data_IF_947348404040
#
_entry.id   IF_947348404040
#
_cell.length_a   1.000
_cell.length_b   1.000
_cell.length_c   1.000
_cell.angle_alpha   90.00
_cell.angle_beta   90.00
_cell.angle_gamma   90.00
#
_symmetry.space_group_name_H-M   'P 1'
#
loop_
_entity.id
_entity.type
_entity.pdbx_description
1 polymer ?
#
# COMPACT_ATOMS: atom_id res chain seq x y z
N UNK A 1 -4.22 28.13 -38.69
CA UNK A 1 -3.20 28.37 -37.78
C UNK A 1 -3.56 29.34 -36.39
N UNK A 2 -4.49 28.91 -35.60
CA UNK A 2 -4.58 29.65 -34.50
C UNK A 2 -2.95 30.03 -33.52
N UNK A 3 -2.78 30.84 -33.65
CA UNK A 3 -1.68 31.69 -32.51
C UNK A 3 -2.00 30.85 -31.13
N UNK A 4 -1.01 29.84 -30.73
CA UNK A 4 -1.69 29.88 -29.32
C UNK A 4 -0.93 30.90 -28.66
N UNK A 5 -1.62 32.46 -27.74
CA UNK A 5 -1.36 33.06 -27.19
C UNK A 5 -1.09 32.77 -26.00
N UNK A 6 0.07 32.90 -25.62
CA UNK A 6 0.64 33.12 -24.02
C UNK A 6 1.99 31.87 -24.01
N UNK A 7 2.80 32.68 -23.41
CA UNK A 7 3.97 31.89 -23.10
C UNK A 7 4.60 30.55 -22.44
N UNK A 8 3.02 30.36 -21.39
CA UNK A 8 2.64 29.16 -21.12
C UNK A 8 1.26 28.22 -21.73
N UNK A 9 1.10 27.04 -21.12
CA UNK A 9 -0.09 26.44 -21.25
C UNK A 9 -0.93 27.08 -20.61
N UNK A 10 -1.72 27.91 -20.35
CA UNK A 10 -2.42 28.30 -19.62
C UNK A 10 -3.44 27.25 -18.97
N UNK A 11 -3.96 27.10 -17.44
CA UNK A 11 -4.97 26.22 -16.81
C UNK A 11 -6.05 25.59 -17.88
N UNK A 12 -6.18 26.60 -19.23
CA UNK A 12 -7.15 26.42 -19.65
C UNK A 12 -6.68 26.60 -20.80
N UNK A 13 -6.53 25.08 -21.78
CA UNK A 13 -6.35 25.04 -23.15
C UNK A 13 -7.44 24.45 -23.72
N UNK A 14 -8.41 25.76 -24.39
CA UNK A 14 -9.57 25.35 -25.35
C UNK A 14 -9.13 25.03 -26.16
N UNK A 15 -8.97 23.61 -26.71
CA UNK A 15 -8.77 22.79 -28.28
C UNK A 15 -9.93 23.21 -29.14
N UNK A 16 -11.08 23.80 -28.60
CA UNK A 16 -12.05 23.82 -29.24
C UNK A 16 -12.85 24.92 -28.86
N UNK A 17 -13.54 25.90 -29.62
CA UNK A 17 -14.04 27.18 -29.58
C UNK A 17 -15.64 27.04 -29.51
N UNK A 18 -16.45 27.84 -29.25
CA UNK A 18 -17.99 27.65 -29.08
C UNK A 18 -18.05 27.05 -30.62
N UNK A 19 -17.55 27.29 -31.55
CA UNK A 19 -17.60 27.24 -33.25
C UNK A 19 -17.47 25.28 -32.93
N UNK A 20 -16.68 24.65 -32.52
CA UNK A 20 -16.71 23.66 -32.15
C UNK A 20 -17.92 22.68 -31.44
N UNK A 21 -19.17 23.15 -30.91
CA UNK A 21 -19.94 22.40 -30.41
C UNK A 21 -20.93 21.75 -32.11
N UNK A 22 -20.48 22.83 -32.72
CA UNK A 22 -21.22 22.54 -34.15
C UNK A 22 -20.17 21.58 -34.71
N UNK A 23 -18.94 21.70 -34.65
CA UNK A 23 -17.88 20.24 -35.43
C UNK A 23 -17.92 18.94 -35.76
N UNK A 24 -19.31 18.95 -36.34
CA UNK A 24 -19.21 17.23 -36.87
C UNK A 24 -18.05 17.04 -37.69
N UNK A 25 -17.30 16.52 -37.16
CA UNK A 25 -16.37 15.73 -37.73
C UNK A 25 -16.31 15.77 -38.99
N UNK A 26 -15.34 15.69 -40.11
CA UNK A 26 -16.51 15.59 -41.23
C UNK A 26 -16.22 14.11 -42.06
N UNK A 27 -16.46 13.38 -41.02
CA UNK A 27 -16.83 12.00 -41.25
C UNK A 27 -17.63 11.81 -42.95
N UNK A 28 -18.24 12.62 -43.18
CA UNK A 28 -19.37 12.73 -44.49
C UNK A 28 -18.36 13.23 -45.44
N UNK A 29 -17.35 14.04 -45.51
CA UNK A 29 -16.80 14.31 -46.29
C UNK A 29 -15.67 13.66 -46.98
N UNK A 30 -15.30 12.45 -46.08
CA UNK A 30 -14.37 11.21 -46.26
C UNK A 30 -15.22 10.26 -46.97
N UNK A 31 -15.23 10.24 -48.26
CA UNK A 31 -15.35 8.47 -48.67
C UNK A 31 -14.28 7.71 -48.65
N UNK A 32 -14.68 7.27 -47.20
CA UNK A 32 -13.73 5.89 -47.16
C UNK A 32 -13.50 5.00 -47.59
N UNK A 33 -12.89 4.67 -48.50
CA UNK A 33 -12.96 3.47 -49.28
C UNK A 33 -12.42 2.54 -48.20
N UNK A 34 -13.36 1.14 -48.21
CA UNK A 34 -13.23 0.00 -47.39
C UNK A 34 -11.78 -0.44 -47.41
N UNK A 35 -11.08 -0.32 -48.34
CA UNK A 35 -9.11 -0.48 -47.97
C UNK A 35 -8.86 0.14 -47.01
N UNK A 36 -8.99 1.58 -46.76
CA UNK A 36 -8.78 2.47 -46.21
C UNK A 36 -9.21 2.09 -44.32
N UNK A 37 -10.25 1.90 -44.33
CA UNK A 37 -11.21 1.41 -43.08
C UNK A 37 -10.39 -0.02 -43.14
N UNK A 38 -10.14 -0.87 -44.01
CA UNK A 38 -9.65 -2.11 -43.10
C UNK A 38 -7.56 -2.12 -42.76
N UNK A 39 -7.27 -1.07 -43.69
CA UNK A 39 -6.00 -0.79 -43.19
C UNK A 39 -5.82 0.42 -41.96
N UNK A 40 -7.17 1.22 -41.91
CA UNK A 40 -7.15 1.34 -40.53
C UNK A 40 -7.13 0.43 -39.51
N UNK A 41 -7.98 -0.35 -39.83
CA UNK A 41 -8.05 -1.18 -38.37
C UNK A 41 -6.62 -2.10 -37.92
N UNK A 42 -6.38 -2.79 -39.08
CA UNK A 42 -4.97 -3.43 -38.91
C UNK A 42 -3.67 -2.55 -38.62
N UNK A 43 -3.91 -1.02 -38.58
CA UNK A 43 -2.84 -0.13 -38.05
C UNK A 43 -3.05 -0.10 -36.69
N UNK A 44 -4.39 -0.26 -36.17
CA UNK A 44 -4.72 0.04 -34.58
C UNK A 44 -4.97 -0.88 -33.95
N UNK A 45 -5.13 -1.82 -34.53
CA UNK A 45 -4.78 -3.53 -33.93
C UNK A 45 -3.54 -3.80 -33.92
N UNK A 46 -2.27 -3.19 -34.62
CA UNK A 46 -0.83 -3.41 -34.45
C UNK A 46 -0.60 -2.77 -33.33
N UNK A 47 -0.65 -1.30 -33.06
CA UNK A 47 -0.56 -0.08 -32.11
C UNK A 47 -0.81 -0.64 -31.05
N UNK A 48 -2.33 -1.48 -30.77
CA UNK A 48 -2.79 -2.05 -29.39
C UNK A 48 -1.94 -3.34 -28.86
N UNK A 49 -1.30 -4.13 -29.98
CA UNK A 49 -0.32 -5.08 -29.39
C UNK A 49 1.55 -4.60 -29.44
N UNK A 50 1.46 -3.43 -30.40
CA UNK A 50 2.74 -2.77 -29.68
C UNK A 50 2.85 -1.15 -29.25
N UNK A 51 2.47 -1.08 -28.03
CA UNK A 51 1.82 0.40 -27.81
C UNK A 51 3.12 1.13 -27.86
N UNK A 52 4.38 0.88 -27.18
CA UNK A 52 5.61 1.32 -27.62
C UNK A 52 6.06 1.65 -28.88
N UNK A 53 5.50 1.28 -30.03
CA UNK A 53 5.53 2.12 -31.37
C UNK A 53 4.72 2.67 -31.34
N UNK A 54 3.46 3.27 -31.21
CA UNK A 54 2.04 3.95 -31.15
C UNK A 54 3.00 5.12 -30.65
N UNK A 55 3.31 5.38 -29.35
CA UNK A 55 3.76 6.16 -28.57
C UNK A 55 5.07 6.71 -29.64
N UNK A 56 5.81 6.11 -29.79
CA UNK A 56 7.45 6.67 -30.48
C UNK A 56 7.59 7.27 -32.23
N UNK A 57 6.10 6.76 -32.81
CA UNK A 57 5.78 7.21 -34.16
C UNK A 57 4.91 8.25 -34.00
N UNK A 58 3.66 8.02 -33.02
CA UNK A 58 2.49 9.32 -33.05
C UNK A 58 2.72 10.16 -32.13
N UNK A 59 3.71 10.02 -31.03
CA UNK A 59 4.22 11.31 -30.18
C UNK A 59 5.35 12.09 -30.66
N UNK A 60 5.96 11.23 -31.33
CA UNK A 60 7.54 11.69 -31.64
C UNK A 60 8.28 12.08 -30.94
N UNK A 61 8.39 10.80 -29.88
CA UNK A 61 9.67 10.71 -28.55
C UNK A 61 9.79 9.32 -28.86
N UNK A 62 11.58 8.85 -28.37
CA UNK A 62 11.73 7.30 -28.02
C UNK A 62 11.96 7.56 -26.31
N UNK A 63 11.51 6.54 -26.12
CA UNK A 63 11.22 5.39 -24.93
C UNK A 63 12.62 4.68 -24.81
N UNK A 64 13.14 4.31 -23.67
CA UNK A 64 13.73 3.76 -22.78
C UNK A 64 13.93 2.02 -23.02
N UNK A 65 14.28 1.34 -23.05
CA UNK A 65 13.81 -0.17 -23.14
C UNK A 65 12.71 -0.90 -21.76
N UNK A 66 13.29 -0.30 -20.11
CA UNK A 66 12.31 -0.07 -19.76
C UNK A 66 11.26 0.49 -19.52
N UNK A 67 10.87 1.66 -19.99
CA UNK A 67 10.02 2.18 -20.36
C UNK A 67 8.69 1.35 -21.37
N UNK A 68 9.73 1.31 -22.45
CA UNK A 68 8.37 0.18 -23.43
C UNK A 68 8.23 -0.89 -23.09
N UNK A 69 8.97 -1.78 -21.81
CA UNK A 69 8.09 -2.77 -20.96
C UNK A 69 6.87 -2.27 -20.45
N UNK A 70 7.48 -1.21 -19.26
CA UNK A 70 6.37 -1.10 -18.38
C UNK A 70 5.24 -0.12 -18.97
N UNK A 71 5.57 0.24 -20.32
CA UNK A 71 4.11 0.41 -21.14
C UNK A 71 3.46 -0.47 -21.95
N UNK A 72 4.20 -1.61 -22.13
CA UNK A 72 3.73 -2.89 -22.72
C UNK A 72 2.87 -3.16 -21.90
N UNK A 73 3.26 -4.04 -20.37
CA UNK A 73 2.81 -4.30 -19.60
C UNK A 73 1.46 -3.58 -19.01
N UNK A 74 1.46 -2.45 -18.20
CA UNK A 74 0.01 -1.18 -18.33
C UNK A 74 -0.74 -1.74 -19.45
N UNK A 75 -0.28 -1.53 -20.44
CA UNK A 75 -1.54 -2.03 -21.40
C UNK A 75 -2.05 -3.25 -21.94
N UNK A 76 -1.90 -3.96 -21.66
CA UNK A 76 -1.78 -5.21 -21.16
C UNK A 76 -2.43 -6.14 -20.41
N UNK A 77 -2.53 -5.43 -18.79
CA UNK A 77 -2.64 -5.99 -17.34
C UNK A 77 -3.74 -5.43 -17.04
N UNK A 78 -4.47 -6.31 -16.12
CA UNK A 78 -5.80 -5.49 -15.36
C UNK A 78 -4.96 -4.86 -14.28
N UNK A 79 -4.32 -5.40 -13.58
CA UNK A 79 -3.66 -5.07 -12.03
C UNK A 79 -2.04 -4.93 -11.92
N UNK A 80 -1.07 -3.54 -12.19
CA UNK A 80 -0.29 -3.57 -12.62
C UNK A 80 0.56 -2.50 -10.99
N UNK A 81 1.25 -3.10 -10.34
CA UNK A 81 2.02 -2.55 -9.90
C UNK A 81 3.32 -2.22 -10.42
N UNK A 82 3.82 -0.87 -9.95
CA UNK A 82 5.18 0.08 -10.23
C UNK A 82 5.39 0.57 -9.25
N UNK A 83 6.66 -0.07 -8.65
CA UNK A 83 7.61 0.68 -7.88
C UNK A 83 9.12 0.93 -8.41
N UNK A 84 9.03 2.19 -8.41
CA UNK A 84 10.34 2.70 -9.20
C UNK A 84 11.17 4.23 -8.19
N UNK A 85 12.29 3.95 -8.74
CA UNK A 85 13.35 5.33 -8.09
C UNK A 85 12.44 6.37 -8.52
N UNK A 86 13.23 7.53 -7.65
CA UNK A 86 12.88 8.55 -7.30
C UNK A 86 13.87 9.15 -8.99
N UNK A 87 13.09 10.31 -9.73
CA UNK A 87 13.04 10.70 -11.04
C UNK A 87 13.57 9.72 -12.34
N UNK A 88 13.07 8.62 -12.64
CA UNK A 88 12.87 7.46 -13.29
C UNK A 88 11.84 7.97 -14.18
N UNK A 89 11.02 9.32 -13.72
CA UNK A 89 10.12 9.40 -14.79
C UNK A 89 8.45 8.58 -14.93
N UNK A 90 8.34 8.18 -13.43
CA UNK A 90 7.27 7.47 -13.49
C UNK A 90 5.67 7.94 -13.50
N UNK A 91 5.97 9.54 -13.30
CA UNK A 91 4.77 10.28 -14.09
C UNK A 91 4.43 11.02 -15.25
N UNK A 92 5.46 10.49 -16.22
CA UNK A 92 6.09 11.14 -17.25
C UNK A 92 5.22 9.74 -18.04
N UNK A 93 5.62 8.50 -17.56
CA UNK A 93 5.00 7.23 -18.24
C UNK A 93 3.89 7.20 -17.97
N UNK A 94 3.02 7.66 -16.86
CA UNK A 94 1.90 7.42 -16.35
C UNK A 94 1.21 8.43 -17.27
N UNK A 95 1.90 9.46 -17.52
CA UNK A 95 1.11 10.33 -18.73
C UNK A 95 1.00 9.94 -20.16
N UNK A 96 1.74 9.40 -20.54
CA UNK A 96 1.75 8.29 -21.54
C UNK A 96 0.91 7.16 -21.67
N UNK A 97 1.15 6.60 -20.58
CA UNK A 97 0.17 5.25 -20.60
C UNK A 97 -1.49 5.49 -20.57
N UNK A 98 -1.78 6.81 -19.87
CA UNK A 98 -3.27 7.34 -20.04
C UNK A 98 -3.60 7.44 -21.52
N UNK A 99 -2.33 8.77 -21.96
CA UNK A 99 -2.98 9.44 -23.43
C UNK A 99 -2.96 7.74 -24.27
N UNK A 100 -2.39 6.99 -24.27
CA UNK A 100 -2.23 6.13 -25.33
C UNK A 100 -3.29 5.24 -24.83
N UNK A 101 -3.73 4.80 -23.98
CA UNK A 101 -5.07 4.08 -23.45
C UNK A 101 -6.57 4.50 -24.27
N UNK A 102 -6.55 5.86 -23.86
CA UNK A 102 -7.48 7.10 -24.63
C UNK A 102 -7.98 7.28 -25.74
N UNK A 103 -6.41 6.92 -26.76
CA UNK A 103 -6.71 7.66 -28.21
C UNK A 103 -6.96 6.18 -28.75
N UNK A 104 -6.18 4.58 -28.45
CA UNK A 104 -6.33 3.68 -28.99
C UNK A 104 -7.46 2.55 -28.21
N UNK A 105 -8.09 2.96 -27.22
CA UNK A 105 -9.61 2.26 -27.24
C UNK A 105 -10.40 3.45 -26.61
N UNK A 106 -11.23 3.68 -27.51
CA UNK A 106 -12.31 4.85 -27.59
C UNK A 106 -13.15 4.42 -26.02
N UNK A 107 -13.68 5.90 -25.40
CA UNK A 107 -14.94 5.62 -24.27
C UNK A 107 -13.87 5.26 -23.36
N UNK A 108 -12.94 5.38 -23.06
CA UNK A 108 -12.03 4.67 -21.70
C UNK A 108 -12.57 6.07 -21.08
N UNK A 109 -12.66 5.98 -19.72
CA UNK A 109 -12.61 6.47 -18.44
C UNK A 109 -11.42 6.42 -17.74
N UNK A 110 -10.62 7.36 -17.61
CA UNK A 110 -9.46 7.74 -16.78
C UNK A 110 -9.47 8.12 -15.12
N UNK A 111 -9.74 7.59 -14.22
CA UNK A 111 -9.67 8.28 -13.03
C UNK A 111 -7.72 8.67 -12.56
N UNK A 112 -6.87 9.98 -12.48
CA UNK A 112 -5.58 9.76 -11.82
C UNK A 112 -5.38 10.52 -10.73
N UNK A 113 -5.20 9.72 -9.52
CA UNK A 113 -5.37 10.26 -7.95
C UNK A 113 -3.92 10.21 -7.39
N UNK A 114 -3.81 10.82 -6.24
CA UNK A 114 -2.53 11.14 -5.69
C UNK A 114 -3.08 11.84 -4.08
N UNK A 115 -2.33 11.60 -3.53
CA UNK A 115 -2.58 11.69 -1.68
C UNK A 115 -2.56 12.84 -1.77
N UNK A 116 -1.90 13.98 -2.37
CA UNK A 116 -1.94 15.40 -2.56
C UNK A 116 -2.46 15.64 -3.80
N UNK A 117 -2.69 16.86 -3.98
CA UNK A 117 -3.37 17.32 -5.31
C UNK A 117 -2.87 18.19 -6.18
N UNK A 118 -1.68 18.61 -5.60
CA UNK A 118 -0.31 18.91 -6.53
C UNK A 118 0.45 17.57 -7.19
N UNK A 119 0.42 16.77 -6.84
CA UNK A 119 1.07 15.32 -7.28
C UNK A 119 -0.19 15.38 -8.36
N UNK A 120 -0.89 14.64 -8.60
CA UNK A 120 -2.34 14.38 -9.44
C UNK A 120 -2.39 15.56 -10.61
N UNK A 121 -2.05 16.84 -10.39
CA UNK A 121 -2.09 17.68 -11.14
C UNK A 121 -0.44 17.86 -12.15
N UNK A 122 0.49 17.35 -11.45
CA UNK A 122 1.93 17.00 -12.31
C UNK A 122 1.41 16.35 -13.41
N UNK A 123 0.69 15.13 -13.51
CA UNK A 123 -0.06 14.32 -14.41
C UNK A 123 0.25 15.12 -15.53
N UNK A 124 -1.21 16.08 -15.54
CA UNK A 124 -2.10 17.02 -16.22
C UNK A 124 -1.15 17.88 -16.85
N UNK A 125 0.26 18.36 -16.04
CA UNK A 125 1.44 19.40 -16.97
C UNK A 125 2.19 18.75 -17.81
N UNK A 126 2.14 17.58 -17.22
CA UNK A 126 3.18 16.34 -18.33
C UNK A 126 2.38 15.82 -19.79
N UNK A 127 0.77 15.63 -19.39
CA UNK A 127 -0.03 16.04 -20.57
C UNK A 127 0.11 17.19 -21.36
N UNK A 128 0.29 18.47 -21.00
CA UNK A 128 0.07 19.70 -21.55
C UNK A 128 1.13 19.81 -22.36
N UNK A 129 2.51 18.98 -21.95
CA UNK A 129 3.94 19.03 -22.34
C UNK A 129 3.83 17.93 -23.46
N UNK A 130 3.50 17.14 -23.32
CA UNK A 130 3.41 15.92 -24.66
C UNK A 130 2.63 16.89 -25.89
N UNK A 131 0.89 17.61 -25.39
CA UNK A 131 0.52 18.37 -26.35
C UNK A 131 1.40 19.79 -27.04
N UNK A 132 2.06 19.92 -26.59
CA UNK A 132 2.75 21.12 -26.73
C UNK A 132 3.65 20.56 -27.78
N UNK A 133 4.07 19.46 -27.93
CA UNK A 133 4.98 18.89 -28.68
C UNK A 133 5.09 17.83 -30.12
N UNK A 134 3.55 17.48 -29.42
CA UNK A 134 2.91 16.62 -30.61
C UNK A 134 1.53 16.95 -31.07
N UNK A 135 1.92 17.57 -32.60
CA UNK A 135 0.65 17.50 -33.23
C UNK A 135 -0.62 16.74 -33.15
N UNK A 136 -0.59 15.56 -33.40
CA UNK A 136 -0.87 14.31 -33.83
C UNK A 136 -1.95 14.31 -32.42
N UNK A 137 -1.17 14.72 -31.32
CA UNK A 137 -1.70 14.43 -30.43
C UNK A 137 -2.77 15.26 -29.86
N UNK A 138 -2.36 16.72 -30.21
CA UNK A 138 -3.60 17.94 -29.71
C UNK A 138 -4.67 17.72 -31.18
N UNK A 139 -4.60 17.03 -32.10
CA UNK A 139 -5.36 16.83 -32.88
C UNK A 139 -7.05 15.80 -32.33
N UNK A 140 -6.20 14.88 -31.33
CA UNK A 140 -6.81 13.86 -30.67
C UNK A 140 -8.03 14.89 -29.29
N UNK A 141 -7.10 15.79 -29.01
CA UNK A 141 -8.24 16.13 -27.77
C UNK A 141 -8.92 17.25 -28.10
N UNK A 142 -10.47 16.94 -27.49
CA UNK A 142 -11.85 17.71 -27.69
C UNK A 142 -10.91 19.19 -26.90
N UNK A 143 -10.79 18.48 -25.53
CA UNK A 143 -10.70 19.81 -24.23
C UNK A 143 -9.66 19.36 -23.49
N UNK A 144 -8.95 20.46 -22.99
CA UNK A 144 -8.04 19.89 -21.87
C UNK A 144 -7.91 21.09 -20.95
N UNK A 145 -8.17 21.09 -19.69
CA UNK A 145 -8.54 22.00 -18.46
C UNK A 145 -7.90 21.35 -17.47
N UNK A 146 -6.90 22.30 -16.86
CA UNK A 146 -6.32 22.10 -15.19
C UNK A 146 -6.70 23.27 -14.38
N UNK A 147 -7.29 23.23 -13.39
CA UNK A 147 -8.26 24.11 -12.49
C UNK A 147 -8.22 23.76 -11.33
N UNK A 148 -8.07 24.63 -10.25
CA UNK A 148 -7.63 24.64 -8.88
C UNK A 148 -8.87 23.70 -8.46
N UNK A 149 -10.09 23.64 -9.00
CA UNK A 149 -10.89 22.69 -8.50
C UNK A 149 -10.76 21.09 -9.22
N UNK A 150 -10.66 21.03 -10.34
CA UNK A 150 -10.59 19.86 -10.90
C UNK A 150 -9.36 19.77 -12.53
N UNK A 151 -8.97 19.04 -12.68
CA UNK A 151 -7.94 18.92 -14.16
C UNK A 151 -8.77 17.24 -14.73
N UNK A 152 -9.09 17.76 -16.35
CA UNK A 152 -9.82 16.64 -16.76
C UNK A 152 -9.63 17.04 -18.38
N UNK A 153 -9.05 15.85 -19.24
CA UNK A 153 -8.52 16.23 -20.10
C UNK A 153 -10.02 15.39 -21.12
N UNK A 154 -10.60 15.70 -22.09
CA UNK A 154 -11.62 14.87 -23.15
C UNK A 154 -10.94 14.78 -24.51
N UNK A 155 -11.26 13.56 -24.90
CA UNK A 155 -11.47 13.31 -26.45
C UNK A 155 -12.56 13.40 -27.13
N UNK A 156 -12.16 13.62 -28.53
CA UNK A 156 -12.88 13.43 -29.79
C UNK A 156 -13.41 11.86 -29.87
N UNK A 157 -12.75 11.01 -29.29
CA UNK A 157 -13.65 9.40 -29.08
C UNK A 157 -14.27 8.88 -28.12
N UNK A 158 -14.36 9.79 -27.08
CA UNK A 158 -15.15 10.24 -26.05
C UNK A 158 -14.45 9.87 -24.72
N UNK A 159 -13.24 9.40 -25.02
CA UNK A 159 -12.53 8.75 -23.75
C UNK A 159 -12.28 10.32 -22.95
N UNK A 160 -12.11 10.54 -21.70
CA UNK A 160 -11.60 10.94 -20.81
C UNK A 160 -10.86 10.95 -19.63
N UNK A 161 -9.47 12.10 -19.14
CA UNK A 161 -8.70 11.68 -17.97
C UNK A 161 -8.93 12.57 -17.32
N UNK A 162 -9.41 12.21 -15.69
CA UNK A 162 -9.66 13.37 -14.76
C UNK A 162 -8.67 13.00 -13.88
N UNK A 163 -8.10 14.37 -12.98
CA UNK A 163 -7.46 14.16 -11.89
C UNK A 163 -8.42 14.20 -10.63
N UNK A 164 -9.24 13.40 -9.60
CA UNK A 164 -9.71 13.41 -8.44
C UNK A 164 -8.82 13.09 -7.22
N UNK A 165 -8.93 14.02 -6.27
CA UNK A 165 -8.28 13.36 -5.08
C UNK A 165 -8.99 12.24 -3.67
N UNK A 166 -8.39 11.60 -3.87
CA UNK A 166 -8.92 10.29 -2.89
C UNK A 166 -9.24 10.55 -1.39
N UNK A 167 -10.85 11.02 -1.67
CA UNK A 167 -11.96 11.52 -0.48
C UNK A 167 -13.21 10.74 -0.51
N UNK A 168 -13.52 10.49 0.55
CA UNK A 168 -15.31 10.14 0.65
C UNK A 168 -16.22 10.53 -0.55
N UNK A 169 -15.76 12.67 -0.75
CA UNK A 169 -16.37 13.36 -1.49
C UNK A 169 -16.40 12.87 -3.31
N UNK A 170 -15.17 12.28 -3.27
CA UNK A 170 -15.00 11.54 -5.05
C UNK A 170 -15.75 10.31 -5.15
N UNK A 171 -16.22 9.42 -4.28
CA UNK A 171 -17.43 8.16 -4.70
C UNK A 171 -17.70 8.59 -6.05
N UNK A 172 -18.46 9.61 -6.42
CA UNK A 172 -19.82 9.50 -7.58
C UNK A 172 -18.58 9.91 -8.90
N UNK A 173 -17.63 9.79 -9.16
CA UNK A 173 -16.51 9.88 -10.31
C UNK A 173 -17.10 7.85 -10.65
N UNK A 174 -16.66 7.53 -12.38
CA UNK A 174 -16.66 6.22 -12.94
C UNK A 174 -15.78 6.18 -13.88
N UNK A 175 -15.06 5.13 -13.64
CA UNK A 175 -13.61 4.79 -14.33
C UNK A 175 -14.04 3.47 -15.09
N UNK A 176 -13.04 3.10 -15.84
CA UNK A 176 -12.63 1.64 -16.36
C UNK A 176 -10.98 0.99 -15.91
N UNK A 177 -10.75 2.67 -15.56
CA UNK A 177 -8.66 3.33 -15.55
C UNK A 177 -9.08 3.68 -14.23
N UNK A 178 -8.30 3.24 -13.43
CA UNK A 178 -7.68 3.76 -11.74
C UNK A 178 -6.20 3.99 -12.16
N UNK A 179 -5.92 5.00 -11.69
CA UNK A 179 -4.28 5.26 -11.66
C UNK A 179 -4.39 5.77 -10.34
N UNK A 180 -3.57 5.08 -9.19
CA UNK A 180 -2.91 5.83 -8.03
C UNK A 180 -1.24 6.13 -7.54
N UNK A 181 -1.24 7.04 -7.52
CA UNK A 181 0.05 7.63 -7.68
C UNK A 181 0.27 7.93 -5.94
N UNK A 182 1.77 7.80 -5.91
CA UNK A 182 2.05 7.11 -4.67
C UNK A 182 1.28 6.53 -3.24
N UNK A 183 0.96 5.00 -3.74
CA UNK A 183 -0.15 4.60 -3.19
C UNK A 183 0.13 3.88 -2.14
N UNK A 184 1.63 4.17 -1.71
CA UNK A 184 1.98 3.73 0.05
C UNK A 184 1.50 4.61 0.91
N UNK A 185 1.19 5.78 0.62
CA UNK A 185 0.91 6.87 1.65
C UNK A 185 -0.50 6.80 2.04
N UNK A 186 -1.66 6.28 1.07
CA UNK A 186 -2.72 6.30 1.65
C UNK A 186 -3.28 5.24 2.50
N UNK A 187 -4.51 5.53 3.55
CA UNK A 187 -5.03 4.95 4.21
C UNK A 187 -5.94 3.71 3.28
N UNK A 188 -5.34 2.45 3.67
CA UNK A 188 -5.75 1.39 2.87
C UNK A 188 -7.29 1.04 3.03
N UNK A 189 -8.10 1.80 4.08
CA UNK A 189 -9.59 1.79 3.54
C UNK A 189 -10.41 3.01 3.24
N UNK A 190 -9.77 3.90 3.41
CA UNK A 190 -10.20 5.18 1.90
C UNK A 190 -9.89 4.11 0.77
N UNK A 191 -8.78 4.02 0.20
CA UNK A 191 -8.01 3.71 -0.74
C UNK A 191 -9.33 2.86 -1.26
N UNK A 192 -9.50 1.72 -0.68
CA UNK A 192 -10.59 0.63 -0.82
C UNK A 192 -11.82 0.89 -1.22
N UNK A 193 -12.65 1.71 -0.19
CA UNK A 193 -14.03 2.46 -0.20
C UNK A 193 -13.93 3.32 -2.00
N UNK A 194 -12.70 3.83 -2.25
CA UNK A 194 -13.09 4.74 -3.04
C UNK A 194 -13.17 4.31 -4.50
N UNK A 195 -11.71 3.27 -4.33
CA UNK A 195 -11.48 2.40 -5.78
C UNK A 195 -12.57 1.69 -6.07
N UNK A 196 -13.13 0.62 -5.55
CA UNK A 196 -14.83 0.37 -5.61
C UNK A 196 -16.09 0.90 -6.02
N UNK A 197 -15.47 2.32 -5.79
CA UNK A 197 -16.84 3.30 -5.84
C UNK A 197 -16.20 3.58 -7.24
N UNK A 198 -14.87 3.91 -7.82
CA UNK A 198 -14.53 4.35 -9.37
C UNK A 198 -15.11 3.03 -10.01
N UNK A 199 -14.70 2.08 -10.19
CA UNK A 199 -14.54 0.99 -10.48
C UNK A 199 -16.27 0.23 -10.84
N UNK A 200 -16.38 -0.05 -11.56
CA UNK A 200 -18.02 -0.85 -11.85
C UNK A 200 -18.88 -0.34 -13.15
N UNK A 201 -17.96 0.45 -14.05
CA UNK A 201 -18.73 1.13 -15.48
C UNK A 201 -17.28 0.66 -16.30
N UNK A 202 -17.32 -1.17 -16.56
CA UNK A 202 -16.45 -1.23 -17.46
C UNK A 202 -16.63 -0.62 -19.09
N UNK A 203 -15.47 -0.35 -19.81
CA UNK A 203 -15.39 -0.08 -20.85
C UNK A 203 -16.25 -1.30 -21.78
N UNK A 204 -17.44 -0.76 -22.38
CA UNK A 204 -18.49 -1.67 -23.34
C UNK A 204 -17.78 -1.37 -24.40
N UNK A 205 -17.15 -1.96 -25.64
CA UNK A 205 -16.68 -1.43 -27.17
C UNK A 205 -18.17 -1.86 -27.91
N UNK A 206 -18.58 -0.85 -28.77
CA UNK A 206 -19.91 -1.05 -29.25
C UNK A 206 -20.57 -2.30 -30.21
N UNK A 207 -19.58 -2.53 -30.63
CA UNK A 207 -19.52 -3.88 -31.18
C UNK A 207 -20.16 -5.14 -30.47
N UNK A 208 -19.93 -5.55 -28.85
CA UNK A 208 -20.33 -6.13 -28.21
C UNK A 208 -21.65 -6.51 -28.33
N UNK A 209 -22.19 -4.95 -28.59
CA UNK A 209 -23.83 -4.61 -28.29
C UNK A 209 -24.78 -5.70 -29.65
N UNK A 210 -23.99 -5.96 -30.63
CA UNK A 210 -24.15 -6.92 -31.16
C UNK A 210 -24.49 -7.96 -31.04
N UNK A 211 -25.67 -8.92 -31.45
CA UNK A 211 -26.34 -10.07 -31.16
C UNK A 211 -25.11 -11.43 -31.09
N UNK A 212 -24.11 -11.19 -32.17
CA UNK A 212 -23.17 -12.18 -32.61
C UNK A 212 -22.59 -12.49 -31.69
N UNK A 213 -21.86 -11.10 -30.71
CA UNK A 213 -21.29 -11.00 -29.60
C UNK A 213 -21.54 -11.29 -28.42
N UNK A 214 -23.07 -11.61 -28.11
CA UNK A 214 -23.60 -11.43 -26.58
C UNK A 214 -23.61 -12.79 -26.58
N UNK A 215 -22.88 -13.79 -27.25
CA UNK A 215 -22.81 -15.10 -26.20
C UNK A 215 -21.90 -15.54 -25.54
N UNK A 216 -21.83 -16.38 -25.19
CA UNK A 216 -20.87 -16.95 -23.84
C UNK A 216 -18.93 -17.17 -24.72
N UNK A 217 -19.23 -17.77 -25.92
CA UNK A 217 -17.95 -17.79 -27.13
C UNK A 217 -17.19 -16.29 -27.01
N UNK A 218 -18.10 -15.33 -26.90
CA UNK A 218 -17.16 -14.42 -26.87
C UNK A 218 -17.63 -13.62 -25.27
N UNK A 219 -17.01 -13.75 -24.32
CA UNK A 219 -17.19 -13.34 -23.60
C UNK A 219 -15.60 -12.74 -22.30
N UNK A 220 -14.93 -13.15 -23.17
CA UNK A 220 -13.52 -13.33 -23.46
C UNK A 220 -13.10 -11.52 -23.90
N UNK A 221 -13.89 -11.29 -24.58
CA UNK A 221 -13.82 -9.68 -25.49
C UNK A 221 -14.57 -9.02 -24.17
N UNK A 222 -15.13 -9.23 -23.11
CA UNK A 222 -15.41 -8.14 -22.25
C UNK A 222 -14.13 -7.64 -21.63
N UNK A 223 -14.45 -6.59 -21.80
CA UNK A 223 -13.01 -5.76 -20.71
C UNK A 223 -13.24 -5.69 -19.62
N UNK A 224 -12.00 -5.81 -18.48
CA UNK A 224 -12.02 -5.79 -16.92
C UNK A 224 -11.64 -4.06 -17.02
N UNK A 225 -12.07 -4.11 -15.51
CA UNK A 225 -11.45 -2.61 -15.02
C UNK A 225 -9.77 -2.41 -14.67
N UNK A 226 -9.40 -1.63 -14.76
CA UNK A 226 -7.52 -1.51 -14.88
C UNK A 226 -7.05 -0.47 -13.43
N UNK A 227 -6.22 -1.52 -12.67
CA UNK A 227 -5.65 -1.25 -11.06
C UNK A 227 -4.57 -0.61 -11.71
N UNK A 228 -3.90 0.43 -11.43
CA UNK A 228 -2.73 1.19 -11.71
C UNK A 228 -2.15 1.32 -10.26
N UNK A 229 -1.01 1.19 -9.55
CA UNK A 229 -0.30 1.34 -8.44
C UNK A 229 0.90 1.67 -8.63
N UNK A 230 1.32 2.99 -8.48
CA UNK A 230 2.52 3.38 -8.56
C UNK A 230 3.26 4.38 -7.32
N UNK A 231 4.37 3.75 -6.76
CA UNK A 231 5.27 4.53 -5.49
C UNK A 231 6.55 3.99 -5.83
N UNK A 232 7.58 4.70 -5.12
CA UNK A 232 8.78 4.10 -4.46
C UNK A 232 8.38 3.22 -3.34
N UNK A 233 9.21 2.13 -2.70
CA UNK A 233 9.34 1.31 -1.79
C UNK A 233 8.92 2.01 -0.47
N UNK A 234 8.28 1.34 0.37
CA UNK A 234 7.70 1.49 1.87
C UNK A 234 8.63 0.12 2.86
N UNK A 235 7.95 0.78 4.10
CA UNK A 235 8.43 -0.47 4.99
C UNK A 235 7.27 -2.00 4.92
N UNK A 236 7.89 -2.91 4.93
CA UNK A 236 7.51 -4.26 4.80
C UNK A 236 5.89 -4.54 6.00
N UNK A 237 6.31 -3.69 6.61
CA UNK A 237 5.09 -4.38 8.03
C UNK A 237 3.63 -3.22 7.57
N UNK A 238 3.73 -2.10 6.18
CA UNK A 238 2.52 -1.33 5.90
C UNK A 238 1.71 -2.83 4.78
N UNK A 239 0.78 -1.78 4.77
CA UNK A 239 -0.89 -2.38 3.94
C UNK A 239 -0.29 -2.38 2.38
N UNK A 240 0.84 -1.65 2.63
CA UNK A 240 1.46 -1.56 0.80
C UNK A 240 2.19 -2.14 0.19
N UNK A 241 3.08 -2.94 1.56
CA UNK A 241 3.43 -4.45 1.26
C UNK A 241 2.79 -5.39 0.97
N UNK A 242 2.18 -5.35 1.12
CA UNK A 242 1.00 -6.86 1.23
C UNK A 242 0.37 -6.78 0.14
N UNK A 243 -0.44 -5.26 -0.62
CA UNK A 243 -1.07 -5.02 -1.84
C UNK A 243 0.07 -5.54 -3.06
N UNK A 244 1.70 -5.63 -2.81
CA UNK A 244 3.02 -5.77 -3.79
C UNK A 244 3.22 -6.87 -3.79
N UNK A 245 3.04 -7.77 -2.33
CA UNK A 245 3.41 -9.08 -2.36
C UNK A 245 2.40 -9.67 -2.78
N UNK A 246 1.06 -9.28 -2.59
CA UNK A 246 0.08 -10.28 -3.06
C UNK A 246 -0.05 -10.05 -4.60
N UNK A 247 -0.17 -8.76 -5.32
CA UNK A 247 0.21 -8.88 -6.74
C UNK A 247 1.17 -9.82 -7.25
N UNK A 248 2.02 -9.72 -6.54
CA UNK A 248 3.71 -10.43 -6.60
C UNK A 248 3.35 -11.97 -7.03
N UNK A 249 2.85 -12.35 -5.74
CA UNK A 249 2.35 -13.92 -5.69
C UNK A 249 1.39 -14.20 -6.90
N UNK A 250 0.59 -12.96 -7.48
CA UNK A 250 -0.34 -13.61 -8.48
C UNK A 250 0.34 -13.79 -9.69
N UNK A 251 1.24 -13.18 -9.71
CA UNK A 251 2.23 -12.88 -10.75
C UNK A 251 3.14 -14.33 -11.53
N UNK A 252 4.03 -14.14 -10.24
CA UNK A 252 4.75 -15.43 -10.68
C UNK A 252 3.91 -16.98 -10.07
N UNK A 253 2.43 -17.30 -9.82
CA UNK A 253 1.97 -17.85 -10.32
C UNK A 253 0.69 -17.98 -11.76
N UNK A 254 1.49 -17.33 -12.71
CA UNK A 254 0.71 -17.34 -13.98
C UNK A 254 -0.14 -16.28 -14.32
N UNK A 255 -0.75 -15.87 -13.46
CA UNK A 255 -1.97 -14.95 -13.28
C UNK A 255 -1.49 -13.61 -14.85
N UNK A 256 -2.10 -13.94 -16.08
CA UNK A 256 -1.48 -12.88 -16.80
C UNK A 256 -2.09 -11.83 -16.47
N UNK A 257 -2.90 -11.24 -16.29
CA UNK A 257 -3.66 -9.90 -15.35
C UNK A 257 -3.00 -9.21 -14.37
N UNK A 258 -2.10 -9.91 -13.99
CA UNK A 258 -0.86 -9.06 -12.52
C UNK A 258 0.35 -8.89 -13.32
N UNK A 259 0.69 -8.32 -13.01
CA UNK A 259 2.57 -7.42 -13.43
C UNK A 259 2.58 -6.47 -12.06
N UNK A 260 4.18 -6.83 -11.49
CA UNK A 260 4.73 -6.20 -10.62
C UNK A 260 6.07 -6.01 -11.21
N UNK A 261 6.48 -4.30 -11.55
CA UNK A 261 7.47 -3.85 -12.15
C UNK A 261 8.17 -2.93 -11.11
N UNK A 262 9.53 -3.37 -10.70
CA UNK A 262 10.48 -2.80 -9.77
C UNK A 262 11.93 -2.23 -10.85
N UNK A 263 12.55 -0.24 -10.81
CA UNK A 263 12.92 -0.07 -11.23
C UNK A 263 13.52 0.40 -10.64
N UNK A 264 15.27 0.24 -9.67
CA UNK A 264 15.99 0.63 -9.26
C UNK A 264 16.60 1.75 -10.29
N UNK A 265 17.45 2.64 -9.39
CA UNK A 265 18.59 3.96 -9.85
C UNK A 265 19.11 3.42 -10.52
N UNK A 266 19.75 2.01 -10.59
CA UNK A 266 21.18 1.43 -11.27
C UNK A 266 20.42 0.35 -12.95
N UNK A 267 18.91 0.61 -12.99
CA UNK A 267 18.48 0.51 -14.38
C UNK A 267 18.83 2.25 -14.73
N UNK A 268 18.44 2.98 -14.73
CA UNK A 268 18.43 4.17 -15.08
C UNK A 268 19.53 5.01 -15.33
N UNK A 269 20.30 4.41 -14.93
CA UNK A 269 21.73 4.77 -14.88
C UNK A 269 22.31 4.27 -15.79
N UNK A 270 22.32 2.61 -16.54
CA UNK A 270 22.22 1.98 -17.24
C UNK A 270 21.54 2.41 -18.70
N UNK A 271 20.50 3.16 -18.62
CA UNK A 271 19.92 3.74 -19.52
C UNK A 271 20.45 4.88 -19.95
N UNK A 272 20.79 5.78 -18.89
CA UNK A 272 21.70 7.09 -19.62
C UNK A 272 20.67 8.44 -19.12
N UNK A 273 19.54 7.93 -18.76
CA UNK A 273 18.53 8.54 -17.80
C UNK A 273 19.28 9.59 -17.00
N UNK A 274 19.70 9.30 -16.03
CA UNK A 274 20.83 9.87 -15.14
C UNK A 274 21.95 9.45 -14.57
N UNK A 275 22.48 10.48 -14.33
CA UNK A 275 24.02 10.47 -14.55
C UNK A 275 24.15 9.77 -12.60
N UNK A 276 25.31 8.71 -12.64
CA UNK A 276 25.25 7.97 -11.56
C UNK A 276 25.71 9.02 -10.64
N UNK A 277 26.56 9.92 -10.51
CA UNK A 277 27.01 11.09 -9.09
C UNK A 277 25.78 11.33 -8.84
N UNK A 278 25.14 11.77 -9.40
CA UNK A 278 23.11 12.55 -8.55
C UNK A 278 22.83 11.41 -7.66
N UNK A 279 23.27 10.11 -7.47
CA UNK A 279 22.70 8.75 -6.68
C UNK A 279 23.98 8.73 -5.59
N UNK A 280 25.40 8.87 -6.03
CA UNK A 280 26.79 8.84 -5.29
C UNK A 280 26.26 10.07 -4.23
N UNK A 281 26.31 11.58 -4.80
CA UNK A 281 25.93 12.30 -3.84
C UNK A 281 24.80 12.40 -2.69
N UNK A 282 23.92 12.18 -3.35
CA UNK A 282 22.64 11.78 -2.62
C UNK A 282 22.66 10.91 -1.38
N UNK A 283 22.98 9.48 -1.82
CA UNK A 283 24.00 9.03 -1.04
C UNK A 283 25.02 9.00 0.24
N UNK A 284 26.03 9.76 -0.16
CA UNK A 284 26.95 10.52 0.46
C UNK A 284 26.41 11.74 1.79
N UNK A 285 25.18 12.19 2.14
CA UNK A 285 25.12 13.07 2.54
C UNK A 285 24.83 12.71 4.22
N UNK A 286 25.74 13.19 4.78
CA UNK A 286 25.51 12.74 6.58
C UNK A 286 24.12 12.79 7.03
N UNK A 287 23.31 12.96 6.90
CA UNK A 287 21.76 13.28 7.07
C UNK A 287 20.86 11.99 6.17
N UNK A 288 21.40 11.32 5.73
CA UNK A 288 20.43 9.92 4.73
C UNK A 288 20.85 9.01 5.59
N UNK A 289 19.65 8.42 5.63
CA UNK A 289 19.53 7.17 6.30
C UNK A 289 19.22 6.34 5.11
N UNK A 290 20.43 5.29 5.03
CA UNK A 290 20.53 4.17 4.13
C UNK A 290 19.53 3.32 4.05
N UNK A 291 18.63 3.14 4.69
CA UNK A 291 17.29 2.45 4.21
C UNK A 291 16.58 2.90 3.50
N UNK A 292 16.33 4.33 3.88
CA UNK A 292 15.57 5.03 3.19
C UNK A 292 16.02 5.43 1.54
N UNK A 293 17.33 5.32 1.84
CA UNK A 293 17.77 5.38 0.22
C UNK A 293 17.45 4.44 -0.48
N UNK A 294 17.96 3.28 0.07
CA UNK A 294 17.35 1.93 -0.47
C UNK A 294 16.33 1.98 -0.92
N UNK A 295 14.98 2.46 -0.06
CA UNK A 295 13.78 2.42 -0.27
C UNK A 295 13.13 3.62 -1.27
N UNK A 296 13.41 4.52 -1.14
CA UNK A 296 13.54 5.85 -2.47
C UNK A 296 14.19 5.20 -3.72
N UNK A 297 15.27 4.85 -4.10
CA UNK A 297 16.08 4.17 -5.10
C UNK A 297 16.76 3.60 -5.39
N UNK A 298 16.70 2.59 -4.55
CA UNK A 298 17.21 1.11 -4.96
C UNK A 298 15.67 0.32 -4.70
N UNK A 299 14.41 0.79 -5.07
CA UNK A 299 13.22 -0.08 -4.73
C UNK A 299 13.08 -1.54 -3.89
N UNK A 300 13.65 -1.28 -3.01
CA UNK A 300 14.17 -2.64 -1.57
C UNK A 300 13.18 -1.75 -0.94
N UNK A 301 12.14 -2.74 -0.13
CA UNK A 301 11.42 -2.62 1.18
C UNK A 301 11.87 -3.07 2.24
N UNK A 302 11.65 -1.69 3.08
CA UNK A 302 12.29 -1.60 4.12
C UNK A 302 11.81 -2.64 5.57
N UNK A 303 12.65 -3.09 5.61
CA UNK A 303 12.21 -4.56 6.91
C UNK A 303 11.97 -3.94 8.05
N UNK A 304 12.85 -2.84 8.50
CA UNK A 304 13.72 -2.56 9.76
C UNK A 304 14.44 -1.25 9.28
N UNK A 305 13.83 -0.28 10.59
CA UNK A 305 14.95 1.02 10.74
C UNK A 305 15.88 0.88 11.51
N UNK A 306 17.29 0.92 10.59
CA UNK A 306 18.62 1.00 11.94
C UNK A 306 18.86 1.92 13.01
N UNK A 307 17.66 2.80 13.69
CA UNK A 307 16.79 3.89 14.79
C UNK A 307 16.07 2.39 15.31
N UNK A 308 15.71 1.41 15.16
CA UNK A 308 14.86 0.31 15.73
C UNK A 308 15.70 0.09 17.06
N UNK A 309 15.05 0.20 18.14
CA UNK A 309 15.06 -0.45 19.58
C UNK A 309 15.77 -2.00 19.50
N UNK A 310 14.54 -2.57 19.36
CA UNK A 310 14.39 -4.10 19.03
C UNK A 310 14.57 -4.46 16.99
N UNK A 311 15.66 -4.74 16.64
CA UNK A 311 16.14 -5.29 15.44
C UNK A 311 15.09 -6.52 15.34
N UNK A 312 14.37 -6.78 14.51
CA UNK A 312 13.33 -7.56 13.80
C UNK A 312 14.07 -9.14 13.88
N UNK A 313 15.44 -8.97 13.27
CA UNK A 313 15.72 -10.41 13.22
C UNK A 313 16.28 -11.07 14.81
N UNK A 314 16.41 -10.13 15.68
CA UNK A 314 16.65 -10.70 17.15
C UNK A 314 14.84 -11.27 17.49
N UNK A 315 14.07 -10.14 17.05
CA UNK A 315 12.64 -10.91 17.65
C UNK A 315 12.16 -11.43 16.83
N UNK A 316 12.38 -11.95 15.90
CA UNK A 316 12.49 -13.40 14.91
C UNK A 316 13.12 -14.65 14.92
N UNK A 317 14.50 -14.74 15.74
CA UNK A 317 14.99 -15.68 16.54
C UNK A 317 14.57 -16.06 18.08
N UNK A 318 14.11 -14.72 18.56
CA UNK A 318 12.77 -15.32 19.78
C UNK A 318 11.86 -16.03 19.34
N UNK A 319 11.04 -16.08 18.29
CA UNK A 319 9.92 -16.57 18.15
C UNK A 319 10.52 -17.95 18.25
N UNK A 320 9.94 -18.69 19.26
CA UNK A 320 10.06 -19.97 20.24
C UNK A 320 8.23 -20.64 19.92
N UNK A 321 7.10 -20.08 19.79
CA UNK A 321 5.65 -20.38 20.08
C UNK A 321 5.46 -20.60 18.71
N UNK A 322 4.87 -21.29 18.03
CA UNK A 322 4.30 -21.46 16.41
C UNK A 322 3.14 -20.24 16.72
N UNK A 323 2.09 -20.84 17.86
CA UNK A 323 1.25 -20.17 17.99
C UNK A 323 0.55 -18.99 19.33
N UNK A 324 -0.46 -18.54 19.71
CA UNK A 324 -0.38 -17.69 20.99
C UNK A 324 -1.14 -19.13 21.58
N UNK A 325 -1.49 -19.17 23.03
CA UNK A 325 -1.98 -20.05 23.80
C UNK A 325 -3.11 -19.67 23.79
N UNK A 326 -3.53 -18.18 23.54
CA UNK A 326 -5.12 -17.83 23.24
C UNK A 326 -5.31 -17.55 22.13
N UNK A 327 -6.61 -18.14 21.72
CA UNK A 327 -7.02 -17.49 20.51
C UNK A 327 -7.83 -16.31 19.96
N UNK A 328 -7.52 -15.09 18.99
CA UNK A 328 -8.03 -14.28 19.12
C UNK A 328 -9.85 -14.60 18.06
N UNK A 329 -9.96 -15.76 17.75
CA UNK A 329 -11.20 -16.02 17.16
C UNK A 329 -12.39 -16.40 18.32
N UNK A 330 -12.72 -15.00 18.71
CA UNK A 330 -14.05 -15.27 19.33
C UNK A 330 -15.15 -16.81 19.79
N UNK A 331 -15.50 -16.84 18.29
CA UNK A 331 -15.53 -18.31 18.04
C UNK A 331 -15.30 -19.33 18.70
N UNK A 332 -13.98 -19.78 18.20
CA UNK A 332 -12.96 -20.38 18.34
C UNK A 332 -12.80 -20.41 20.13
N UNK A 333 -12.64 -18.91 20.61
CA UNK A 333 -12.62 -18.88 21.97
C UNK A 333 -13.78 -19.23 22.79
N UNK A 334 -14.90 -19.32 22.18
CA UNK A 334 -16.49 -19.25 22.98
C UNK A 334 -16.07 -20.84 22.74
N UNK A 335 -16.18 -21.37 21.90
CA UNK A 335 -16.11 -22.86 21.73
C UNK A 335 -15.22 -24.24 22.72
N UNK A 336 -13.99 -23.03 22.66
CA UNK A 336 -13.05 -23.63 23.90
C UNK A 336 -13.19 -23.64 25.36
N UNK A 337 -13.81 -22.68 25.87
CA UNK A 337 -13.60 -21.60 26.97
C UNK A 337 -14.18 -22.98 28.29
N UNK A 338 -14.28 -23.74 27.87
CA UNK A 338 -13.83 -24.78 29.47
C UNK A 338 -12.35 -25.43 29.18
N UNK A 339 -11.51 -25.50 27.98
CA UNK A 339 -10.25 -26.45 27.42
C UNK A 339 -9.13 -25.27 27.37
N UNK A 340 -9.70 -23.98 28.08
CA UNK A 340 -8.59 -23.13 27.18
C UNK A 340 -7.64 -22.64 28.27
N UNK A 341 -7.95 -22.47 29.24
CA UNK A 341 -7.09 -22.10 30.66
C UNK A 341 -6.43 -23.31 31.51
N UNK A 342 -6.14 -24.43 31.09
CA UNK A 342 -5.20 -25.32 31.79
C UNK A 342 -3.95 -25.07 32.04
N UNK A 343 -3.65 -24.20 31.41
CA UNK A 343 -1.95 -24.20 31.24
C UNK A 343 -1.06 -23.58 32.64
N UNK A 344 -1.85 -23.34 33.87
CA UNK A 344 -1.44 -23.68 34.94
C UNK A 344 -1.92 -24.51 35.49
N UNK A 345 -2.90 -25.60 35.44
CA UNK A 345 -3.31 -26.34 36.25
C UNK A 345 -1.96 -27.07 36.20
N UNK A 346 -1.38 -27.73 37.56
CA UNK A 346 -0.49 -28.62 37.59
C UNK A 346 -0.41 -29.53 36.95
N UNK A 347 0.55 -30.23 36.40
CA UNK A 347 0.77 -31.42 35.57
C UNK A 347 0.56 -32.50 36.23
N UNK A 348 1.28 -32.86 37.40
CA UNK A 348 1.06 -33.43 38.77
C UNK A 348 0.97 -33.26 40.12
N UNK A 349 0.49 -33.66 40.75
CA UNK A 349 0.64 -33.81 42.70
C UNK A 349 2.39 -33.80 43.04
N UNK A 350 2.72 -34.18 41.99
CA UNK A 350 4.41 -33.93 42.19
C UNK A 350 5.84 -32.36 41.78
N UNK A 351 4.42 -31.95 41.22
CA UNK A 351 4.96 -30.55 40.60
C UNK A 351 4.55 -29.28 41.01
N UNK A 352 5.84 -29.37 42.32
CA UNK A 352 5.09 -28.27 43.56
C UNK A 352 5.54 -26.94 42.66
N UNK A 353 5.81 -26.55 41.61
CA UNK A 353 6.10 -25.43 41.30
C UNK A 353 5.06 -25.01 39.96
N UNK A 354 4.51 -23.78 40.53
CA UNK A 354 3.57 -22.98 39.38
C UNK A 354 4.17 -21.88 38.80
N UNK A 355 3.96 -22.40 37.51
CA UNK A 355 4.51 -20.91 36.33
C UNK A 355 4.35 -19.99 37.00
N UNK A 356 4.83 -18.66 36.76
CA UNK A 356 3.98 -17.54 36.85
C UNK A 356 3.51 -16.69 35.75
N UNK A 357 2.71 -16.12 35.33
CA UNK A 357 1.80 -15.78 34.51
C UNK A 357 2.04 -14.15 34.80
N UNK A 358 2.21 -13.10 34.12
CA UNK A 358 2.31 -11.17 34.67
C UNK A 358 1.12 -11.38 33.28
N UNK A 359 0.52 -10.16 33.53
CA UNK A 359 0.00 -9.34 32.65
C UNK A 359 0.32 -7.95 32.58
N UNK A 360 0.97 -7.96 31.35
CA UNK A 360 1.47 -6.49 31.08
C UNK A 360 0.20 -5.62 30.22
N UNK A 361 0.07 -4.51 31.05
CA UNK A 361 -0.65 -3.36 30.14
C UNK A 361 -0.36 -2.57 29.52
N UNK A 362 -0.45 -1.56 28.65
CA UNK A 362 -0.19 -0.18 28.08
C UNK A 362 -1.70 0.48 27.77
N UNK A 363 -1.68 1.46 28.42
CA UNK A 363 -2.69 2.20 28.34
C UNK A 363 -3.37 3.77 27.65
N UNK A 364 -4.02 3.09 26.29
CA UNK A 364 -4.44 4.48 25.81
C UNK A 364 -5.60 4.76 25.95
N UNK A 365 -5.99 6.34 26.74
CA UNK A 365 -7.05 7.18 26.97
C UNK A 365 -7.83 7.56 25.71
N UNK A 366 -7.68 7.99 24.86
CA UNK A 366 -8.61 8.52 23.30
C UNK A 366 -8.57 7.44 22.39
N UNK A 367 -9.42 7.05 21.41
CA UNK A 367 -9.38 6.90 20.42
C UNK A 367 -10.00 7.44 19.55
N UNK A 368 -8.73 7.40 18.04
CA UNK A 368 -8.77 8.00 17.05
C UNK A 368 -6.97 8.00 16.24
N UNK A 369 -7.39 7.81 15.21
CA UNK A 369 -6.83 6.96 13.47
C UNK A 369 -5.15 7.88 14.15
N UNK A 370 -4.89 9.40 15.11
CA UNK A 370 -3.62 9.41 15.28
C UNK A 370 -3.23 9.42 16.76
N UNK A 371 -3.83 8.69 17.74
CA UNK A 371 -3.57 7.94 18.97
C UNK A 371 -3.20 6.99 19.29
N UNK A 372 -2.67 6.20 20.15
CA UNK A 372 -2.02 5.04 20.76
C UNK A 372 -2.65 4.52 20.51
N UNK A 373 -2.59 3.24 20.85
CA UNK A 373 -3.36 1.84 20.49
C UNK A 373 -3.13 1.60 21.97
N UNK A 374 -4.19 0.70 22.74
CA UNK A 374 -4.00 -0.09 24.46
C UNK A 374 -3.50 -0.76 23.61
N UNK A 375 -2.32 -2.24 24.42
CA UNK A 375 -1.62 -3.09 24.46
C UNK A 375 -1.80 -4.09 25.27
N UNK A 376 -2.38 -5.05 25.26
CA UNK A 376 -1.86 -6.29 26.54
C UNK A 376 -1.47 -7.18 26.36
N UNK A 377 -0.49 -7.91 27.05
CA UNK A 377 0.58 -8.90 26.43
C UNK A 377 0.51 -9.69 28.10
N UNK A 378 0.42 -11.28 27.33
CA UNK A 378 0.57 -12.08 28.62
C UNK A 378 1.70 -12.24 28.06
N UNK A 379 2.62 -12.73 30.05
CA UNK A 379 4.32 -13.53 29.86
C UNK A 379 4.30 -14.90 31.01
N UNK A 380 4.77 -15.61 30.61
CA UNK A 380 4.74 -16.63 31.47
C UNK A 380 6.38 -16.85 31.87
N UNK A 381 6.60 -17.25 33.04
CA UNK A 381 7.84 -17.19 33.43
C UNK A 381 7.84 -18.57 33.79
N UNK A 382 8.79 -19.34 33.52
CA UNK A 382 9.34 -20.56 33.68
C UNK A 382 10.71 -20.34 34.61
N UNK A 383 10.50 -21.19 35.56
CA UNK A 383 11.74 -21.39 36.48
C UNK A 383 12.87 -22.14 36.30
N UNK A 384 13.89 -21.83 35.78
CA UNK A 384 15.22 -22.66 35.72
C UNK A 384 16.12 -22.87 36.65
N UNK A 385 17.39 -23.87 36.86
CA UNK A 385 18.01 -24.16 37.56
C UNK A 385 19.66 -23.34 36.68
N UNK A 386 20.17 -22.82 37.30
CA UNK A 386 21.80 -22.67 35.79
C UNK A 386 22.76 -23.16 37.50
N UNK A 387 23.62 -24.00 37.28
CA UNK A 387 24.81 -24.62 37.57
C UNK A 387 25.77 -23.33 36.96
N UNK A 388 26.78 -23.05 38.06
CA UNK A 388 28.00 -22.18 37.59
C UNK A 388 29.15 -23.02 38.49
N UNK A 389 30.30 -23.67 37.72
CA UNK A 389 31.23 -23.63 38.42
C UNK A 389 32.28 -22.78 38.23
N UNK A 390 33.15 -22.60 39.78
CA UNK A 390 33.75 -21.18 39.49
C UNK A 390 35.19 -21.53 40.25
N UNK A 391 36.38 -21.63 40.20
CA UNK A 391 37.25 -21.53 40.35
C UNK A 391 37.82 -20.28 41.86
N UNK A 392 37.86 -20.92 42.85
CA UNK A 392 38.21 -19.42 43.79
C UNK A 392 39.45 -19.87 45.10
N UNK A 393 40.52 -19.70 45.01
CA UNK A 393 41.59 -19.63 45.70
C UNK A 393 42.07 -21.60 45.43
N UNK A 394 41.88 -22.04 44.07
CA UNK A 394 42.49 -23.35 43.38
C UNK A 394 41.27 -24.58 44.12
N UNK A 395 40.21 -23.67 44.52
CA UNK A 395 39.08 -24.91 45.09
C UNK A 395 37.68 -24.92 43.71
N UNK A 396 37.08 -25.84 43.68
CA UNK A 396 36.12 -25.76 42.70
C UNK A 396 34.53 -25.43 43.32
N UNK A 397 34.55 -23.99 43.46
CA UNK A 397 32.94 -23.82 44.14
C UNK A 397 31.86 -23.88 43.11
N UNK A 398 30.49 -24.70 43.33
CA UNK A 398 29.75 -24.64 42.92
C UNK A 398 28.26 -24.49 43.11
N UNK A 399 28.17 -22.92 42.18
CA UNK A 399 26.94 -22.52 42.73
C UNK A 399 26.05 -22.39 41.90
N UNK A 400 24.36 -22.74 42.44
CA UNK A 400 23.00 -22.76 41.68
C UNK A 400 22.13 -21.66 42.10
N UNK A 401 22.53 -20.83 41.05
CA UNK A 401 21.24 -19.85 40.94
C UNK A 401 19.98 -19.94 40.20
N UNK A 402 18.93 -19.52 40.99
CA UNK A 402 17.56 -19.08 40.03
C UNK A 402 17.40 -18.19 38.57
N UNK A 403 16.73 -18.44 37.77
CA UNK A 403 16.84 -17.51 36.90
C UNK A 403 14.70 -18.42 36.13
N UNK A 404 14.72 -17.39 35.38
CA UNK A 404 13.38 -17.36 34.70
C UNK A 404 13.70 -16.90 33.16
N UNK A 405 13.20 -18.37 32.66
CA UNK A 405 12.81 -18.27 31.14
C UNK A 405 11.52 -17.37 30.63
N UNK A 406 11.36 -16.54 29.83
CA UNK A 406 10.22 -15.39 29.43
C UNK A 406 9.90 -16.11 28.42
N UNK A 407 8.65 -16.50 28.42
CA UNK A 407 7.73 -16.60 26.81
C UNK A 407 6.68 -15.55 26.86
N UNK A 408 6.04 -14.67 26.05
CA UNK A 408 5.80 -14.09 25.32
C UNK A 408 4.44 -15.28 24.80
N UNK A 409 3.16 -15.68 25.58
CA UNK A 409 2.03 -16.21 25.19
C UNK A 409 0.79 -15.87 24.49
N UNK A 410 0.77 -14.98 24.74
CA UNK A 410 -0.29 -13.90 24.10
C UNK A 410 0.26 -12.05 24.08
N UNK A 411 -1.01 -11.92 23.00
CA UNK A 411 -0.49 -10.51 23.18
C UNK A 411 -2.22 -9.77 22.17
N UNK A 412 -2.72 -8.92 22.82
CA UNK A 412 -3.65 -8.37 21.96
C UNK A 412 -3.29 -6.61 21.76
N UNK A 413 -3.77 -5.99 20.88
CA UNK A 413 -4.27 -4.62 20.66
C UNK A 413 -5.81 -3.53 20.60
N UNK A 414 -5.89 -3.04 21.04
CA UNK A 414 -7.19 -2.70 20.91
C UNK A 414 -7.03 -0.81 20.44
N UNK A 415 -7.68 -0.56 19.97
CA UNK A 415 -8.23 1.09 19.01
C UNK A 415 -8.92 1.61 20.11
N UNK A 416 -9.33 2.84 20.83
CA UNK A 416 -10.63 3.27 21.14
C UNK A 416 -11.34 2.60 22.27
N UNK A 417 -10.81 1.74 22.53
CA UNK A 417 -11.23 1.11 24.22
C UNK A 417 -11.73 1.94 24.86
N UNK A 418 -12.79 2.10 25.54
CA UNK A 418 -12.97 2.86 26.89
C UNK A 418 -12.50 2.34 27.85
N UNK A 419 -12.18 3.25 28.89
CA UNK A 419 -11.02 2.21 29.99
C UNK A 419 -11.86 1.51 30.69
N UNK A 420 -13.72 1.69 31.16
CA UNK A 420 -14.04 0.62 31.71
C UNK A 420 -14.13 -0.46 30.94
N UNK A 421 -14.15 -0.98 29.59
CA UNK A 421 -13.94 -2.33 28.93
C UNK A 421 -12.86 -2.41 28.77
N UNK A 422 -11.84 -1.72 28.98
CA UNK A 422 -10.05 -2.11 28.92
C UNK A 422 -9.58 -2.89 30.58
N UNK A 423 -10.67 -2.41 31.76
CA UNK A 423 -10.28 -3.09 32.75
C UNK A 423 -11.00 -4.66 32.71
N UNK A 424 -12.36 -4.36 32.14
CA UNK A 424 -13.62 -5.75 32.73
C UNK A 424 -12.30 -6.89 31.21
N UNK A 425 -11.76 -6.43 30.34
CA UNK A 425 -11.08 -7.33 29.40
C UNK A 425 -9.22 -7.85 30.09
N UNK A 426 -8.95 -6.72 30.86
CA UNK A 426 -7.87 -7.38 31.66
C UNK A 426 -8.46 -8.18 32.30
N UNK A 427 -9.52 -8.23 33.51
CA UNK A 427 -9.82 -9.20 34.86
C UNK A 427 -10.38 -10.37 33.65
N UNK A 428 -10.52 -10.27 32.50
CA UNK A 428 -10.87 -11.45 31.92
C UNK A 428 -9.68 -12.40 31.47
N UNK A 429 -8.34 -11.48 31.29
CA UNK A 429 -7.26 -12.07 30.98
C UNK A 429 -6.78 -12.54 32.21
N UNK A 430 -7.11 -11.93 33.31
CA UNK A 430 -6.26 -12.09 34.28
C UNK A 430 -6.77 -13.56 34.57
N UNK A 431 -8.43 -13.94 34.69
CA UNK A 431 -9.07 -14.60 35.36
C UNK A 431 -8.78 -16.21 34.14
N UNK A 432 -8.55 -15.90 32.86
CA UNK A 432 -8.61 -16.72 32.00
C UNK A 432 -6.99 -17.67 32.17
N UNK A 433 -5.92 -16.56 32.00
CA UNK A 433 -4.45 -17.01 32.22
C UNK A 433 -4.29 -17.61 33.39
N UNK A 434 -5.34 -17.41 34.37
CA UNK A 434 -4.61 -17.80 36.35
C UNK A 434 -3.43 -17.34 36.30
N UNK A 435 -3.64 -15.86 35.69
CA UNK A 435 -2.54 -14.46 36.55
C UNK A 435 -2.15 -14.42 37.73
N UNK A 436 -0.60 -14.38 37.88
CA UNK A 436 -0.18 -14.09 39.07
C UNK A 436 -0.36 -12.71 39.30
N UNK A 437 0.12 -11.87 38.23
CA UNK A 437 0.34 -10.22 38.51
C UNK A 437 -0.41 -9.94 37.33
N UNK A 438 -0.73 -8.46 37.43
CA UNK A 438 -0.97 -7.49 36.56
C UNK A 438 0.04 -6.24 36.61
N UNK A 439 0.58 -5.51 35.64
CA UNK A 439 1.38 -4.66 35.35
C UNK A 439 1.05 -3.75 34.20
N UNK A 440 0.87 -2.99 35.13
CA UNK A 440 0.35 -1.57 34.20
C UNK A 440 1.18 -0.16 34.32
N UNK A 441 1.47 0.67 33.12
CA UNK A 441 1.78 1.35 32.93
C UNK A 441 0.83 2.79 33.76
N UNK A 442 1.80 3.35 35.11
CA UNK A 442 0.76 3.87 35.84
C UNK A 442 0.83 5.58 34.96
N UNK A 443 1.65 6.04 33.99
CA UNK A 443 1.82 6.77 33.11
C UNK A 443 0.12 7.73 32.71
N UNK A 444 -0.82 8.87 32.95
CA UNK A 444 -1.75 9.17 32.48
C UNK A 444 -3.09 8.65 32.73
N UNK A 445 -3.45 7.67 31.50
CA UNK A 445 -4.46 6.33 31.17
C UNK A 445 -4.25 5.65 32.47
N UNK A 446 -2.96 5.08 32.65
CA UNK A 446 -3.04 4.23 33.21
C UNK A 446 -3.65 4.51 34.97
N UNK A 447 -3.14 5.35 35.66
CA UNK A 447 -3.34 5.99 36.65
C UNK A 447 -5.11 5.96 36.60
N UNK A 448 -5.70 6.51 35.97
CA UNK A 448 -7.24 6.61 36.19
C UNK A 448 -7.59 5.09 36.42
N UNK A 449 -7.10 3.72 35.35
CA UNK A 449 -7.49 2.43 35.12
C UNK A 449 -7.41 2.25 36.84
N UNK A 450 -6.23 2.55 37.76
CA UNK A 450 -5.65 2.57 39.02
C UNK A 450 -6.88 2.51 40.20
N UNK A 451 -7.38 3.82 40.00
CA UNK A 451 -8.52 4.71 40.49
C UNK A 451 -10.10 3.98 40.30
N UNK A 452 -10.11 3.24 38.65
CA UNK A 452 -11.30 2.36 38.97
C UNK A 452 -11.35 1.68 40.41
N UNK A 453 -12.36 1.87 41.07
CA UNK A 453 -12.82 0.83 42.74
C UNK A 453 -12.70 -0.78 42.34
N UNK A 454 -12.48 -0.92 41.06
CA UNK A 454 -12.58 -2.42 40.57
C UNK A 454 -11.55 -3.11 41.04
N UNK A 455 -10.60 -2.33 41.19
CA UNK A 455 -8.98 -3.00 41.85
C UNK A 455 -8.66 -3.38 43.01
N UNK A 456 -9.80 -3.66 44.12
CA UNK A 456 -9.71 -3.19 45.51
C UNK A 456 -9.27 -4.58 46.07
N UNK A 457 -9.59 -5.74 44.79
CA UNK A 457 -8.81 -6.95 45.22
C UNK A 457 -8.17 -7.74 44.55
N UNK A 458 -7.36 -7.01 43.90
CA UNK A 458 -6.59 -7.49 42.98
C UNK A 458 -4.85 -6.78 42.81
N UNK A 459 -4.53 -5.97 43.85
CA UNK A 459 -3.41 -5.29 44.08
C UNK A 459 -3.10 -5.34 45.30
N UNK A 460 -1.87 -6.26 45.27
CA UNK A 460 -1.13 -5.71 46.31
C UNK A 460 0.23 -5.06 45.37
N UNK A 461 -0.32 -3.72 45.00
CA UNK A 461 0.53 -3.08 43.87
C UNK A 461 1.85 -2.78 44.81
N UNK A 462 1.65 -2.30 45.88
CA UNK A 462 3.07 -1.45 47.00
C UNK A 462 4.27 -2.21 47.16
N UNK A 463 3.95 -3.55 47.33
CA UNK A 463 5.30 -4.42 47.50
C UNK A 463 6.60 -4.29 46.12
N UNK A 464 5.18 -4.33 45.35
CA UNK A 464 6.11 -3.99 43.64
C UNK A 464 7.20 -3.45 43.43
N UNK A 465 7.39 -2.21 43.98
CA UNK A 465 8.41 -0.83 43.14
C UNK A 465 9.37 -1.39 44.09
N UNK A 466 9.30 -1.56 45.42
CA UNK A 466 10.48 -1.93 45.80
C UNK A 466 11.19 -3.14 45.76
N UNK A 467 10.72 -4.66 45.17
CA UNK A 467 11.16 -5.37 44.91
C UNK A 467 11.59 -5.64 43.62
N UNK A 468 11.29 -4.48 42.58
CA UNK A 468 11.35 -4.14 40.86
C UNK A 468 13.23 -4.03 41.22
N UNK A 469 13.58 -2.75 42.23
CA UNK A 469 14.68 -2.24 42.50
C UNK A 469 15.89 -3.36 42.67
N UNK A 470 15.52 -4.37 43.03
CA UNK A 470 15.84 -5.56 43.46
C UNK A 470 16.30 -6.74 42.60
N UNK A 471 15.60 -6.38 41.14
CA UNK A 471 16.04 -7.03 40.34
C UNK A 471 16.87 -6.62 38.79
N UNK A 472 16.98 -5.29 38.62
CA UNK A 472 17.73 -4.58 37.93
C UNK A 472 19.52 -5.08 38.79
#
# INVERSE_FOLDING_TARGET
MGKIKGTGFSSKVPMTTKADEKYVYPIDKFVMDDNLIEGAKQLISYYRQFPHIFVEEYFDIKLYDFQKIALYEMMHTNYFVFTATRNCGKTWLTAIFVLTRCILYPKTKVIVTASERQQSSEIFTKILDLMKNSQMLREEISNCTDSSKMSKCSFWNGSTIVSATMSHGSRHFRANVVVVDEYVKYDPTILQEVISAFLGDSRFPLYLSLPKYQTKEYEYLKEEDTEMYLSSAGHKSSWAYNLFDDAFKQMVKGNDNYFVCAIPYQTVVKCKLRKKDLYIKEASKSTVDMEVFDAEYGCKWITQSDSAFYKFDILDNCRTLQKAQYTNDVQSFLANKDKRFKINKRKSKEDKQKDIIIIGADIASMGGRKNDRSAFCVLKLIEKNKVTKSIVDGKEITSTYRYYDRELIYIESHEGMLLKKQTERLKELYTDFDASYIVVDAQNAGEQLLCLNIWKHICRIEELSEKAEMLT
#
